data_IF_682251172454
#
_entry.id   IF_682251172454
#
_cell.length_a   1.000
_cell.length_b   1.000
_cell.length_c   1.000
_cell.angle_alpha   90.00
_cell.angle_beta   90.00
_cell.angle_gamma   90.00
#
_symmetry.space_group_name_H-M   'P 1'
#
loop_
_entity.id
_entity.type
_entity.pdbx_description
1 polymer ?
#
# COMPACT_ATOMS: atom_id res chain seq x y z
N UNK A 1 18.55 -27.78 -23.16
CA UNK A 1 19.38 -27.54 -22.18
C UNK A 1 18.30 -27.81 -20.67
N UNK A 2 18.57 -28.46 -19.44
CA UNK A 2 17.95 -28.26 -18.54
C UNK A 2 17.62 -27.00 -17.59
N UNK A 3 16.14 -27.41 -17.22
CA UNK A 3 16.01 -25.53 -16.71
C UNK A 3 16.24 -26.21 -14.91
N UNK A 4 16.99 -24.62 -14.79
CA UNK A 4 17.33 -24.69 -13.40
C UNK A 4 16.55 -24.40 -12.61
N UNK A 5 15.59 -25.31 -11.74
CA UNK A 5 14.35 -25.18 -10.66
C UNK A 5 15.11 -25.12 -9.62
N UNK A 6 13.97 -24.30 -8.86
CA UNK A 6 14.49 -24.15 -7.11
C UNK A 6 14.49 -25.71 -6.49
N UNK A 7 15.05 -25.57 -6.00
CA UNK A 7 15.02 -26.60 -4.47
C UNK A 7 13.65 -26.64 -3.53
N UNK A 8 13.35 -27.61 -3.09
CA UNK A 8 12.11 -27.80 -2.44
C UNK A 8 12.57 -26.53 -0.92
N UNK A 9 13.79 -26.46 -0.39
CA UNK A 9 13.56 -25.73 0.73
C UNK A 9 13.71 -24.10 0.37
N UNK A 10 14.19 -24.29 -0.91
CA UNK A 10 14.15 -22.11 -1.37
C UNK A 10 12.66 -22.46 -1.78
N UNK A 11 11.68 -23.24 -2.17
CA UNK A 11 10.51 -22.98 -2.48
C UNK A 11 9.70 -22.65 -0.92
N UNK A 12 9.94 -23.60 -0.21
CA UNK A 12 9.31 -23.80 1.20
C UNK A 12 9.58 -22.21 1.73
N UNK A 13 11.13 -21.63 1.81
CA UNK A 13 11.70 -20.75 2.59
C UNK A 13 11.00 -18.92 1.17
N UNK A 14 10.65 -19.39 0.50
CA UNK A 14 10.64 -18.22 -0.23
C UNK A 14 8.54 -18.01 0.55
N UNK A 15 7.89 -19.48 -0.12
CA UNK A 15 6.20 -18.96 0.33
C UNK A 15 6.59 -18.62 2.04
N UNK A 16 7.30 -18.94 2.97
CA UNK A 16 7.04 -18.69 3.84
C UNK A 16 7.68 -17.10 4.23
N UNK A 17 8.94 -16.34 3.31
CA UNK A 17 8.87 -14.80 3.43
C UNK A 17 8.27 -13.87 3.41
N UNK A 18 6.88 -14.44 2.43
CA UNK A 18 5.75 -13.71 1.91
C UNK A 18 4.35 -14.21 2.69
N UNK A 19 4.66 -14.92 4.18
CA UNK A 19 3.27 -15.12 4.58
C UNK A 19 2.44 -16.37 3.67
N UNK A 20 2.35 -17.30 2.82
CA UNK A 20 2.06 -17.78 1.84
C UNK A 20 0.60 -16.96 0.93
N UNK A 21 1.59 -15.98 1.23
CA UNK A 21 0.43 -14.97 0.19
C UNK A 21 1.21 -14.58 -0.99
N UNK A 22 0.24 -14.66 -2.48
CA UNK A 22 0.50 -13.85 -3.79
C UNK A 22 1.75 -12.53 -3.94
N UNK A 23 2.66 -12.79 -4.06
CA UNK A 23 3.41 -11.44 -4.33
C UNK A 23 2.89 -10.32 -5.25
N UNK A 24 2.03 -10.70 -5.77
CA UNK A 24 1.15 -9.76 -7.06
C UNK A 24 0.60 -8.57 -6.16
N UNK A 25 0.86 -7.21 -6.08
CA UNK A 25 0.38 -6.21 -5.49
C UNK A 25 -1.44 -6.55 -5.25
N UNK A 26 -1.89 -6.53 -7.08
CA UNK A 26 -3.04 -6.14 -6.59
C UNK A 26 -3.69 -7.20 -6.52
N UNK A 27 -3.39 -8.79 -6.24
CA UNK A 27 -3.85 -10.08 -5.74
C UNK A 27 -3.53 -10.56 -4.29
N UNK A 28 -2.36 -10.27 -3.88
CA UNK A 28 -2.80 -10.67 -2.13
C UNK A 28 -3.02 -12.28 -1.78
N UNK A 29 -3.67 -12.81 -3.01
CA UNK A 29 -4.28 -14.33 -2.60
C UNK A 29 -3.61 -15.35 -1.25
N UNK A 30 -4.42 -15.73 -0.40
CA UNK A 30 -3.45 -16.93 0.10
C UNK A 30 -3.50 -17.92 -0.83
N UNK A 31 -2.19 -18.55 -0.82
CA UNK A 31 -2.05 -19.73 -1.44
C UNK A 31 -2.31 -21.31 -0.76
N UNK A 32 -1.85 -21.16 0.56
CA UNK A 32 -2.08 -22.16 1.19
C UNK A 32 -3.74 -22.32 2.07
N UNK A 33 -3.78 -23.88 2.04
CA UNK A 33 -5.20 -23.68 3.04
C UNK A 33 -5.42 -25.06 3.43
N UNK A 34 -6.74 -25.82 4.02
CA UNK A 34 -6.84 -26.74 4.79
C UNK A 34 -7.13 -28.02 3.14
N UNK A 35 -6.81 -29.34 3.40
CA UNK A 35 -6.92 -29.92 2.60
C UNK A 35 -8.15 -30.95 3.62
N UNK A 36 -8.89 -31.71 2.86
CA UNK A 36 -9.97 -32.88 3.60
C UNK A 36 -9.04 -33.76 4.05
N UNK A 37 -7.65 -33.72 4.63
CA UNK A 37 -7.10 -34.86 5.02
C UNK A 37 -6.11 -33.78 5.73
N UNK A 38 -6.33 -34.22 7.20
CA UNK A 38 -5.59 -33.76 8.13
C UNK A 38 -4.37 -33.48 8.37
N UNK A 39 -3.56 -34.43 7.85
CA UNK A 39 -2.04 -33.91 7.40
C UNK A 39 -1.54 -33.77 6.14
N UNK A 40 -2.33 -33.41 5.48
CA UNK A 40 -1.97 -32.06 3.85
C UNK A 40 -2.62 -30.86 4.49
N UNK A 41 -2.02 -29.86 3.43
CA UNK A 41 -2.58 -28.18 3.38
C UNK A 41 -2.36 -28.57 1.69
N UNK A 42 -3.64 -27.98 0.96
CA UNK A 42 -4.04 -27.55 -0.17
C UNK A 42 -2.62 -26.20 -0.48
N UNK A 43 -2.02 -26.07 -1.41
CA UNK A 43 -0.88 -25.38 -1.94
C UNK A 43 -1.66 -25.03 -3.58
N UNK A 44 -1.75 -23.67 -3.64
CA UNK A 44 -1.88 -22.81 -5.12
C UNK A 44 -0.98 -21.46 -5.41
N UNK A 45 0.42 -22.26 -4.64
CA UNK A 45 1.27 -21.26 -4.70
C UNK A 45 2.96 -21.88 -5.74
N UNK A 46 3.05 -21.07 -6.28
CA UNK A 46 4.77 -21.73 -6.88
C UNK A 46 5.72 -20.02 -7.03
N UNK A 47 6.99 -20.93 -7.13
CA UNK A 47 8.08 -19.72 -6.94
C UNK A 47 8.40 -19.95 -8.78
N UNK A 48 8.21 -18.47 -8.79
CA UNK A 48 8.35 -18.50 -9.65
C UNK A 48 9.83 -17.57 -10.45
N UNK A 49 10.32 -17.78 -11.66
CA UNK A 49 11.55 -17.23 -12.09
C UNK A 49 11.57 -15.59 -12.43
N UNK A 50 12.16 -14.72 -11.82
CA UNK A 50 12.31 -13.63 -12.02
C UNK A 50 13.22 -13.30 -13.90
N UNK A 51 13.88 -13.95 -13.53
CA UNK A 51 14.51 -14.12 -14.72
C UNK A 51 14.48 -15.26 -15.39
N UNK A 52 14.30 -15.84 -16.80
CA UNK A 52 13.99 -17.25 -16.86
C UNK A 52 15.04 -18.64 -16.24
N UNK A 53 14.93 -19.56 -16.17
CA UNK A 53 15.58 -20.74 -15.68
C UNK A 53 16.06 -21.55 -17.09
N UNK A 54 16.19 -21.21 -18.20
CA UNK A 54 16.93 -21.99 -18.90
C UNK A 54 16.54 -20.68 -20.14
N UNK A 55 17.55 -20.68 -21.53
CA UNK A 55 17.85 -19.81 -22.50
C UNK A 55 16.57 -20.17 -23.44
N UNK A 56 15.62 -19.18 -23.88
CA UNK A 56 14.59 -19.15 -24.61
C UNK A 56 13.37 -19.01 -23.62
N UNK A 57 13.48 -18.80 -21.96
CA UNK A 57 12.40 -18.40 -21.73
C UNK A 57 11.77 -17.23 -21.07
N UNK A 58 10.69 -16.70 -20.83
CA UNK A 58 10.88 -15.08 -20.28
C UNK A 58 11.70 -14.36 -19.74
N UNK A 59 12.29 -13.26 -20.13
CA UNK A 59 13.36 -12.21 -19.23
C UNK A 59 14.28 -13.11 -19.01
N UNK A 60 15.13 -13.78 -20.33
CA UNK A 60 16.34 -14.74 -20.00
C UNK A 60 17.31 -13.75 -19.89
N UNK A 61 18.52 -14.45 -19.11
CA UNK A 61 19.10 -13.37 -18.84
C UNK A 61 20.78 -14.08 -19.11
N UNK A 62 21.33 -13.96 -20.24
CA UNK A 62 22.50 -14.67 -21.07
C UNK A 62 23.67 -14.37 -20.05
N UNK A 63 23.62 -13.60 -19.04
CA UNK A 63 24.95 -13.21 -17.78
C UNK A 63 24.89 -14.35 -16.50
N UNK A 64 23.07 -14.32 -16.63
CA UNK A 64 23.29 -15.34 -15.01
C UNK A 64 23.87 -16.58 -15.05
N UNK A 65 24.61 -17.15 -13.85
CA UNK A 65 25.28 -18.82 -14.12
C UNK A 65 23.60 -19.34 -13.53
N UNK A 66 24.09 -20.41 -13.85
CA UNK A 66 23.29 -21.91 -13.07
C UNK A 66 22.96 -21.06 -12.14
N UNK A 67 23.36 -21.21 -11.15
CA UNK A 67 23.36 -21.10 -9.58
C UNK A 67 22.52 -19.97 -9.34
N UNK A 68 22.95 -18.42 -9.90
CA UNK A 68 21.81 -17.56 -9.82
C UNK A 68 20.30 -17.60 -10.34
N UNK A 69 20.42 -18.51 -11.60
CA UNK A 69 19.10 -18.62 -11.86
C UNK A 69 18.04 -19.28 -10.94
N UNK A 70 19.31 -20.62 -10.24
CA UNK A 70 18.24 -21.41 -8.92
C UNK A 70 18.15 -20.53 -7.61
N UNK A 71 18.62 -19.65 -7.61
CA UNK A 71 18.89 -18.89 -6.30
C UNK A 71 17.29 -17.97 -6.08
N UNK A 72 17.31 -18.25 -4.83
CA UNK A 72 15.89 -17.29 -4.04
C UNK A 72 16.27 -15.92 -4.60
N UNK A 73 17.23 -15.09 -4.75
CA UNK A 73 17.04 -13.82 -5.24
C UNK A 73 16.38 -13.96 -6.41
N UNK A 74 16.65 -14.69 -7.45
CA UNK A 74 16.05 -14.86 -8.92
C UNK A 74 14.45 -15.21 -8.51
N UNK A 75 13.92 -15.19 -7.19
CA UNK A 75 12.34 -16.00 -7.15
C UNK A 75 11.88 -14.94 -6.13
N UNK A 76 10.40 -15.02 -6.85
CA UNK A 76 9.06 -14.45 -6.57
C UNK A 76 8.12 -15.59 -5.94
N UNK A 77 7.52 -14.99 -5.35
CA UNK A 77 6.03 -16.06 -4.62
C UNK A 77 5.04 -16.03 -5.58
N UNK A 78 3.98 -16.77 -6.32
CA UNK A 78 2.94 -16.51 -6.99
C UNK A 78 1.72 -17.42 -6.63
N UNK A 79 0.67 -16.93 -6.74
CA UNK A 79 -0.51 -17.73 -6.87
C UNK A 79 -0.27 -18.49 -8.96
N UNK A 80 -0.70 -19.43 -8.87
CA UNK A 80 -0.48 -20.28 -10.30
C UNK A 80 -1.21 -19.61 -11.27
N UNK A 81 -2.26 -18.49 -10.85
CA UNK A 81 -2.75 -17.89 -11.96
C UNK A 81 -2.27 -16.33 -12.45
N UNK A 82 -1.55 -15.62 -11.09
CA UNK A 82 -0.10 -15.15 -11.92
C UNK A 82 0.88 -15.43 -12.13
N UNK A 83 1.48 -16.06 -11.69
CA UNK A 83 2.33 -16.85 -12.50
C UNK A 83 2.59 -17.17 -13.55
N UNK A 84 1.15 -17.45 -14.56
CA UNK A 84 1.10 -17.85 -15.51
C UNK A 84 0.74 -16.63 -16.42
N UNK A 85 0.31 -15.27 -15.62
CA UNK A 85 0.15 -13.96 -16.05
C UNK A 85 1.37 -13.55 -16.60
N UNK A 86 2.41 -13.46 -15.83
CA UNK A 86 3.57 -12.55 -15.44
C UNK A 86 4.51 -13.81 -16.92
N UNK A 87 4.44 -14.76 -17.17
CA UNK A 87 4.98 -15.67 -18.09
C UNK A 87 4.40 -15.52 -19.51
N UNK A 88 2.75 -15.06 -19.82
CA UNK A 88 2.73 -14.88 -21.25
C UNK A 88 2.59 -13.98 -21.79
N UNK A 89 2.80 -12.29 -20.62
CA UNK A 89 3.12 -11.69 -21.39
C UNK A 89 4.15 -10.61 -20.68
N UNK A 90 5.02 -11.31 -21.18
CA UNK A 90 6.73 -10.82 -20.33
C UNK A 90 6.45 -9.20 -20.89
N UNK A 91 6.55 -8.65 -21.46
CA UNK A 91 7.21 -7.60 -21.82
C UNK A 91 6.32 -6.34 -20.81
N UNK A 92 4.96 -7.10 -20.39
CA UNK A 92 3.90 -5.75 -19.36
C UNK A 92 4.38 -5.69 -18.21
N UNK A 93 5.73 -7.28 -17.94
CA UNK A 93 5.90 -7.56 -16.63
C UNK A 93 7.43 -8.24 -16.43
N UNK A 94 7.91 -6.89 -16.28
CA UNK A 94 9.47 -7.14 -16.84
C UNK A 94 10.10 -7.71 -15.33
N UNK A 95 11.27 -8.16 -15.20
CA UNK A 95 12.10 -8.42 -14.32
C UNK A 95 12.45 -7.32 -13.43
N UNK A 96 12.55 -5.92 -13.57
CA UNK A 96 12.65 -5.14 -12.07
C UNK A 96 10.92 -4.59 -11.37
N UNK A 97 9.86 -4.98 -12.92
CA UNK A 97 9.05 -5.29 -11.48
C UNK A 97 8.63 -6.18 -10.82
N UNK A 98 8.88 -7.47 -11.11
CA UNK A 98 8.64 -8.51 -10.23
C UNK A 98 9.78 -8.51 -9.32
N UNK A 99 10.60 -7.87 -9.34
CA UNK A 99 11.74 -8.00 -8.18
C UNK A 99 11.02 -6.68 -7.09
N UNK A 100 10.11 -5.51 -7.32
CA UNK A 100 9.39 -4.71 -6.71
C UNK A 100 8.77 -5.68 -6.03
N UNK A 101 7.54 -6.38 -6.83
CA UNK A 101 6.81 -7.57 -6.75
C UNK A 101 7.11 -7.95 -5.29
N UNK A 102 8.41 -8.74 -5.04
CA UNK A 102 9.00 -9.25 -4.47
C UNK A 102 9.72 -8.81 -2.73
N UNK A 103 10.11 -7.87 -3.17
CA UNK A 103 10.86 -6.26 -2.02
C UNK A 103 9.73 -6.09 -1.71
N UNK A 104 8.31 -5.79 -2.12
CA UNK A 104 7.42 -5.04 -1.14
C UNK A 104 6.30 -6.16 -0.30
N UNK A 105 6.23 -7.41 -0.97
CA UNK A 105 5.46 -8.78 -0.29
C UNK A 105 6.63 -9.12 0.71
N UNK A 106 7.76 -9.22 1.04
CA UNK A 106 8.28 -9.44 1.81
C UNK A 106 8.34 -8.16 3.27
N UNK A 107 8.37 -7.44 2.88
CA UNK A 107 8.09 -6.01 3.52
C UNK A 107 6.56 -5.75 4.44
N UNK A 108 5.99 -6.36 3.20
CA UNK A 108 4.47 -6.34 3.38
C UNK A 108 4.28 -7.26 5.04
N UNK A 109 5.08 -8.62 4.52
CA UNK A 109 4.40 -9.91 5.83
C UNK A 109 5.28 -9.66 6.97
N UNK A 110 6.34 -8.61 6.76
CA UNK A 110 7.11 -8.13 8.03
C UNK A 110 6.53 -7.16 8.97
N UNK A 111 5.86 -6.25 8.62
CA UNK A 111 4.67 -5.63 9.00
C UNK A 111 3.54 -6.38 9.70
N UNK A 112 2.99 -7.12 8.62
CA UNK A 112 2.19 -8.16 9.37
C UNK A 112 2.37 -9.06 10.54
N UNK A 113 3.71 -9.10 10.79
CA UNK A 113 4.07 -10.19 11.93
C UNK A 113 3.80 -9.99 13.19
N UNK A 114 2.78 -10.83 13.86
CA UNK A 114 2.41 -10.41 15.25
C UNK A 114 1.57 -9.56 15.37
N UNK A 115 0.73 -9.17 14.34
CA UNK A 115 -0.35 -8.41 14.76
C UNK A 115 -1.40 -9.17 14.39
N UNK A 116 -2.38 -8.54 14.84
CA UNK A 116 -3.58 -9.47 14.25
C UNK A 116 -4.06 -8.83 12.74
N UNK A 117 -4.55 -9.20 12.12
CA UNK A 117 -4.99 -8.50 10.58
C UNK A 117 -6.13 -7.90 10.93
N UNK A 118 -6.23 -6.63 11.31
CA UNK A 118 -7.50 -5.61 11.19
C UNK A 118 -7.59 -5.56 9.59
N UNK A 119 -9.24 -5.64 9.42
CA UNK A 119 -8.73 -4.97 8.12
C UNK A 119 -8.52 -3.56 7.78
N UNK A 120 -8.02 -3.52 7.05
CA UNK A 120 -7.37 -1.74 6.74
C UNK A 120 -8.27 -0.79 6.63
N UNK A 121 -9.25 -1.40 6.26
CA UNK A 121 -10.82 0.08 6.57
C UNK A 121 -11.42 -0.49 8.07
N UNK A 122 -11.55 0.46 7.84
CA UNK A 122 -13.23 0.51 8.98
C UNK A 122 -14.24 -0.19 8.37
N UNK A 123 -15.12 -1.17 9.26
CA UNK A 123 -16.38 -1.45 9.18
C UNK A 123 -17.39 -0.88 8.53
N UNK A 124 -17.50 -1.19 7.19
CA UNK A 124 -18.79 0.29 6.27
C UNK A 124 -20.11 -0.99 6.75
N UNK A 125 -21.22 0.16 6.82
CA UNK A 125 -22.77 -0.84 7.07
C UNK A 125 -22.66 -0.83 5.54
N UNK A 126 -23.71 -1.46 5.23
CA UNK A 126 -24.27 -1.42 3.82
C UNK A 126 -25.52 -0.35 3.34
N UNK A 127 -25.64 0.43 4.27
CA UNK A 127 -26.45 1.84 3.76
C UNK A 127 -25.16 3.22 4.02
N UNK A 128 -23.89 2.72 3.82
CA UNK A 128 -22.78 3.48 3.32
C UNK A 128 -22.84 4.43 2.42
N UNK A 129 -23.27 6.10 1.89
CA UNK A 129 -22.92 6.54 1.27
C UNK A 129 -21.67 7.04 0.82
N UNK A 130 -20.55 6.99 1.29
CA UNK A 130 -19.08 6.77 0.96
C UNK A 130 -17.82 6.60 0.90
N UNK A 131 -17.13 6.75 0.59
CA UNK A 131 -15.81 5.93 -0.20
C UNK A 131 -15.51 5.35 0.89
N UNK A 132 -14.67 4.28 1.30
CA UNK A 132 -14.32 3.38 2.61
C UNK A 132 -13.29 4.09 3.16
N UNK A 133 -13.82 4.11 4.42
CA UNK A 133 -12.65 4.26 5.44
C UNK A 133 -11.38 3.81 5.95
N UNK A 134 -10.41 4.39 5.39
CA UNK A 134 -9.24 3.09 5.54
C UNK A 134 -8.64 3.58 7.40
N UNK A 135 -7.52 2.41 7.80
CA UNK A 135 -7.23 3.29 9.24
C UNK A 135 -6.45 3.99 9.19
N UNK A 136 -6.51 4.83 9.35
CA UNK A 136 -5.80 5.96 9.21
C UNK A 136 -4.95 6.26 10.61
N UNK A 137 -5.74 6.58 11.59
CA UNK A 137 -5.26 6.60 13.05
C UNK A 137 -3.78 5.74 13.62
N UNK A 138 -2.82 7.30 13.88
CA UNK A 138 -2.12 7.00 14.68
C UNK A 138 -0.79 7.04 13.19
N UNK A 139 -1.30 7.20 12.23
CA UNK A 139 -0.13 7.08 10.88
C UNK A 139 0.11 8.24 11.02
N UNK A 140 1.39 8.84 10.36
CA UNK A 140 1.66 10.31 9.98
C UNK A 140 0.93 10.61 8.63
N UNK A 141 1.09 12.16 8.54
CA UNK A 141 0.06 12.34 7.40
C UNK A 141 0.12 12.10 6.18
N UNK A 142 1.76 11.86 5.81
CA UNK A 142 2.09 11.63 4.45
C UNK A 142 1.34 10.24 3.94
N UNK A 143 1.43 9.33 4.92
CA UNK A 143 0.62 8.04 5.10
C UNK A 143 -0.73 7.71 4.79
N UNK A 144 -1.06 8.64 5.59
CA UNK A 144 -2.75 8.59 5.61
C UNK A 144 -3.51 9.10 4.84
N UNK A 145 -2.32 10.25 3.96
CA UNK A 145 -2.93 10.73 2.96
C UNK A 145 -2.92 9.90 1.76
N UNK A 146 -1.84 9.28 1.54
CA UNK A 146 -1.97 7.94 0.64
C UNK A 146 -2.62 7.28 0.94
N UNK A 147 -3.04 6.42 2.05
CA UNK A 147 -3.89 5.30 2.56
C UNK A 147 -5.68 6.22 1.78
N UNK A 148 -6.16 7.39 2.10
CA UNK A 148 -6.90 8.09 1.69
C UNK A 148 -6.91 8.00 0.24
N UNK A 149 -5.85 8.23 -0.58
CA UNK A 149 -6.22 8.53 -1.87
C UNK A 149 -6.30 6.98 -2.83
N UNK A 150 -5.76 6.19 -2.50
CA UNK A 150 -6.46 4.51 -2.74
C UNK A 150 -7.69 4.33 -2.32
N UNK A 151 -8.25 5.17 -0.88
CA UNK A 151 -9.40 4.46 -0.42
C UNK A 151 -10.67 5.01 -1.18
N UNK A 152 -10.12 6.50 -2.13
CA UNK A 152 -11.21 7.26 -3.13
C UNK A 152 -11.45 8.13 -2.79
N UNK A 153 -10.81 9.09 -1.38
CA UNK A 153 -10.83 10.06 -0.89
C UNK A 153 -9.49 11.00 -1.91
N UNK A 154 -10.39 11.96 -2.22
CA UNK A 154 -9.41 13.20 -3.70
C UNK A 154 -9.06 14.25 -2.26
N UNK A 155 -8.08 14.93 -2.39
CA UNK A 155 -7.42 15.83 -1.02
C UNK A 155 -8.91 17.20 -2.17
N UNK A 156 -8.96 17.98 -1.02
CA UNK A 156 -9.63 19.23 -1.34
C UNK A 156 -8.79 20.18 -1.37
N UNK A 157 -8.47 20.60 -2.94
CA UNK A 157 -7.28 21.43 -2.80
C UNK A 157 -8.03 22.96 -2.34
N UNK A 158 -6.98 23.89 -1.46
CA UNK A 158 -7.47 25.11 -1.80
C UNK A 158 -6.81 26.43 -2.76
N UNK A 159 -7.46 27.02 -3.27
CA UNK A 159 -6.61 27.81 -4.08
C UNK A 159 -5.06 28.48 -3.69
N UNK A 160 -4.10 28.78 -4.52
CA UNK A 160 -2.67 28.49 -4.05
C UNK A 160 -2.52 30.08 -3.37
N UNK A 161 -3.39 30.96 -3.71
CA UNK A 161 -3.11 32.08 -2.90
C UNK A 161 -2.96 32.03 -1.25
N UNK A 162 -3.93 30.91 -0.54
CA UNK A 162 -3.85 31.02 0.77
C UNK A 162 -2.54 30.51 1.19
N UNK A 163 -1.35 30.30 0.33
CA UNK A 163 -0.42 30.17 1.47
C UNK A 163 0.28 31.67 1.58
N UNK A 164 -0.05 32.33 1.66
CA UNK A 164 0.04 34.10 2.15
C UNK A 164 -0.61 34.08 3.14
N UNK A 165 -1.71 33.34 3.75
CA UNK A 165 -2.31 32.97 4.99
C UNK A 165 -1.48 33.10 6.14
N UNK A 166 -1.96 33.52 7.44
CA UNK A 166 -0.73 33.54 8.59
C UNK A 166 -0.35 32.37 8.82
N UNK A 167 -1.24 31.27 9.25
CA UNK A 167 -1.86 29.86 9.09
C UNK A 167 -0.39 28.92 8.47
N UNK A 168 -0.75 29.40 7.01
CA UNK A 168 0.55 28.80 5.98
C UNK A 168 1.99 29.30 6.17
N UNK A 169 2.19 30.24 6.83
CA UNK A 169 3.53 30.69 6.88
C UNK A 169 4.53 30.38 7.59
N UNK A 170 4.30 29.47 8.31
CA UNK A 170 5.11 28.79 9.74
C UNK A 170 4.11 27.77 10.41
N UNK A 171 5.55 26.95 11.02
CA UNK A 171 5.50 25.39 11.49
C UNK A 171 4.72 24.71 10.67
N UNK A 172 3.61 24.36 11.10
CA UNK A 172 3.12 22.78 10.35
C UNK A 172 2.58 23.59 8.76
N UNK A 173 2.31 24.59 8.71
CA UNK A 173 1.40 25.23 7.72
C UNK A 173 2.09 25.10 6.94
N UNK A 174 3.25 26.17 7.21
CA UNK A 174 4.53 26.15 6.10
C UNK A 174 4.84 24.91 5.45
N UNK A 175 5.22 23.59 6.36
CA UNK A 175 5.85 22.30 6.22
C UNK A 175 5.07 21.92 5.00
N UNK A 176 3.33 21.82 5.61
CA UNK A 176 2.47 20.88 4.80
C UNK A 176 2.10 22.03 3.11
N UNK A 177 2.49 22.73 3.32
CA UNK A 177 1.96 23.84 2.03
C UNK A 177 3.19 23.86 1.11
N UNK A 178 4.21 23.85 1.80
CA UNK A 178 6.07 23.49 0.96
C UNK A 178 5.95 22.00 0.17
N UNK A 179 5.26 21.27 0.82
CA UNK A 179 4.71 19.61 0.26
C UNK A 179 3.99 19.49 -0.86
N UNK A 180 3.15 20.78 -1.25
CA UNK A 180 2.12 21.12 -2.35
C UNK A 180 0.73 20.35 -1.44
N UNK A 181 0.59 19.79 0.05
CA UNK A 181 -0.48 19.34 0.34
C UNK A 181 -1.85 20.67 0.81
N UNK A 182 -1.93 21.55 -0.44
CA UNK A 182 -2.84 22.45 -0.35
C UNK A 182 -4.42 22.24 0.25
N UNK A 183 -4.55 20.69 0.40
CA UNK A 183 -5.86 20.41 1.10
C UNK A 183 -5.90 20.81 2.61
N UNK A 184 -4.73 20.95 3.51
CA UNK A 184 -4.99 21.63 4.69
C UNK A 184 -5.63 22.99 4.73
N UNK A 185 -6.63 22.91 5.85
CA UNK A 185 -7.57 24.12 5.89
C UNK A 185 -7.02 25.19 6.79
N UNK A 186 -6.40 23.88 7.76
CA UNK A 186 -5.91 25.39 9.15
C UNK A 186 -4.50 24.73 9.93
N UNK A 187 -3.68 25.50 9.86
CA UNK A 187 -2.68 25.03 11.13
C UNK A 187 -2.48 25.27 12.27
N UNK A 188 -2.73 25.12 13.51
CA UNK A 188 -2.66 25.62 15.06
C UNK A 188 -1.29 25.65 15.06
N UNK A 189 0.19 26.94 15.62
CA UNK A 189 1.36 26.57 15.75
C UNK A 189 1.39 26.66 16.84
N UNK A 190 0.25 26.33 17.87
CA UNK A 190 0.76 26.23 19.14
C UNK A 190 -0.06 24.99 19.82
N UNK A 191 0.14 24.76 21.10
CA UNK A 191 -0.68 23.32 22.33
C UNK A 191 -0.43 22.43 21.03
N UNK A 192 -1.78 21.71 20.67
CA UNK A 192 -0.95 20.19 19.96
C UNK A 192 -0.93 20.75 18.60
N UNK A 193 -0.16 21.59 18.28
CA UNK A 193 -0.15 21.86 16.91
C UNK A 193 -1.07 21.77 15.60
N UNK A 194 -2.51 21.28 16.09
CA UNK A 194 -3.15 20.56 15.61
C UNK A 194 -2.88 21.50 13.82
N UNK A 195 -3.25 20.46 12.70
CA UNK A 195 -3.66 20.82 11.38
C UNK A 195 -4.88 19.87 11.26
N UNK A 196 -5.84 20.08 10.40
CA UNK A 196 -7.31 19.97 9.50
C UNK A 196 -7.02 20.22 8.26
N UNK A 197 -7.14 18.88 7.53
CA UNK A 197 -7.21 18.44 6.21
C UNK A 197 -8.49 18.17 5.46
N UNK A 198 -8.70 18.67 4.58
CA UNK A 198 -9.97 18.18 3.70
C UNK A 198 -10.16 16.96 2.54
N UNK A 199 -10.91 16.27 2.28
CA UNK A 199 -10.91 15.45 1.22
C UNK A 199 -12.49 15.64 1.17
N UNK A 200 -12.78 14.83 -0.48
CA UNK A 200 -13.80 14.56 -1.08
C UNK A 200 -14.18 13.11 -1.31
N UNK A 201 -15.29 12.57 -1.53
CA UNK A 201 -15.11 11.70 -2.38
C UNK A 201 -16.14 11.52 -3.35
N UNK A 202 -16.01 10.27 -4.88
CA UNK A 202 -17.31 11.00 -6.13
C UNK A 202 -18.30 11.16 -5.39
N UNK A 203 -19.20 10.89 -3.96
CA UNK A 203 -20.53 11.07 -4.08
C UNK A 203 -20.66 12.59 -3.06
N UNK A 204 -19.78 13.32 -3.20
CA UNK A 204 -19.41 14.58 -2.31
C UNK A 204 -19.74 14.82 -0.91
N UNK A 205 -19.27 14.03 -0.04
CA UNK A 205 -19.30 13.59 1.44
C UNK A 205 -17.84 14.20 1.37
N UNK A 206 -17.28 15.08 2.85
CA UNK A 206 -16.35 15.85 3.04
C UNK A 206 -15.49 15.12 4.38
N UNK A 207 -14.40 14.55 3.85
CA UNK A 207 -13.65 13.64 4.86
C UNK A 207 -12.64 15.02 5.90
N UNK A 208 -12.80 14.81 6.73
CA UNK A 208 -12.47 16.00 7.92
C UNK A 208 -10.65 15.03 8.47
N UNK A 209 -9.50 15.62 8.43
CA UNK A 209 -8.82 14.75 8.80
C UNK A 209 -7.84 15.83 9.83
N UNK A 210 -7.98 15.32 11.10
CA UNK A 210 -6.81 16.34 11.95
C UNK A 210 -6.12 15.47 12.65
N UNK A 211 -4.68 16.24 12.27
CA UNK A 211 -3.33 16.06 13.16
C UNK A 211 -2.70 16.77 14.26
N UNK A 212 -2.12 15.97 14.80
CA UNK A 212 -1.27 16.40 16.29
C UNK A 212 0.08 16.03 16.25
N UNK A 213 0.90 17.15 16.78
CA UNK A 213 2.17 17.07 16.69
C UNK A 213 2.60 18.20 15.66
N UNK A 214 4.24 18.86 15.60
CA UNK A 214 4.70 19.23 14.96
C UNK A 214 6.05 18.63 14.10
N UNK A 215 5.57 18.87 13.08
CA UNK A 215 6.93 18.16 12.12
C UNK A 215 8.44 19.18 12.35
N UNK A 216 9.25 18.16 12.73
CA UNK A 216 10.43 18.59 12.86
C UNK A 216 11.73 17.69 12.81
N UNK A 217 12.29 18.18 11.18
CA UNK A 217 12.78 17.64 10.15
C UNK A 217 14.31 17.25 11.00
N UNK A 218 14.47 17.66 11.73
CA UNK A 218 15.96 17.13 12.41
C UNK A 218 15.59 16.00 13.29
N UNK A 219 14.91 15.75 14.10
CA UNK A 219 14.66 14.53 14.85
C UNK A 219 13.40 13.79 14.21
N UNK A 220 13.03 13.92 13.05
CA UNK A 220 12.25 13.08 12.40
C UNK A 220 10.68 13.07 13.11
N UNK A 221 10.28 13.97 13.58
CA UNK A 221 9.12 13.76 13.98
C UNK A 221 8.34 14.58 13.23
N UNK A 222 7.36 13.98 13.23
CA UNK A 222 6.03 14.13 11.84
C UNK A 222 4.92 13.95 12.59
N UNK A 223 3.95 15.22 12.71
CA UNK A 223 2.37 14.94 12.91
C UNK A 223 1.82 14.19 12.84
N UNK A 224 1.10 13.14 13.70
CA UNK A 224 0.45 11.80 13.66
C UNK A 224 -1.35 12.18 13.23
N UNK A 225 -1.31 11.42 12.43
CA UNK A 225 -3.15 11.78 12.40
C UNK A 225 -4.22 11.23 13.87
N UNK A 226 -4.99 12.08 14.22
CA UNK A 226 -5.18 12.38 16.17
C UNK A 226 -6.98 12.17 15.99
N UNK A 227 -7.73 12.82 14.97
CA UNK A 227 -8.94 12.04 14.67
C UNK A 227 -9.61 12.65 13.34
N UNK A 228 -10.50 11.76 12.94
CA UNK A 228 -11.40 12.37 11.68
C UNK A 228 -12.95 12.27 11.46
N UNK A 229 -13.58 12.63 10.66
CA UNK A 229 -15.14 12.64 10.59
C UNK A 229 -15.43 12.95 9.05
N UNK A 230 -16.70 12.04 8.89
CA UNK A 230 -17.07 12.63 7.62
C UNK A 230 -18.48 13.86 7.88
N UNK A 231 -18.02 14.81 7.02
CA UNK A 231 -19.27 15.76 6.70
C UNK A 231 -20.14 15.65 5.80
N UNK A 232 -21.56 14.87 5.72
CA UNK A 232 -22.21 15.14 4.57
C UNK A 232 -23.26 15.98 4.07
N UNK A 233 -23.13 16.27 2.66
CA UNK A 233 -23.44 17.17 2.37
C UNK A 233 -25.31 17.83 2.90
N UNK A 234 -25.29 18.73 2.88
CA UNK A 234 -26.21 19.42 3.81
C UNK A 234 -27.76 19.38 2.80
N UNK A 235 -28.57 18.52 2.94
CA UNK A 235 -29.70 17.72 2.27
C UNK A 235 -30.67 18.96 2.10
N UNK A 236 -30.40 19.88 3.04
CA UNK A 236 -31.72 20.85 3.54
C UNK A 236 -31.43 22.37 2.15
N UNK A 237 -30.56 22.22 1.80
CA UNK A 237 -30.24 23.41 0.51
C UNK A 237 -30.52 23.26 -0.62
N UNK A 238 -31.40 22.63 -0.88
CA UNK A 238 -31.56 21.65 -2.93
C UNK A 238 -33.40 22.23 -2.67
N UNK A 239 -34.44 22.73 -1.64
CA UNK A 239 -35.79 22.77 -1.76
C UNK A 239 -36.13 24.54 -1.31
N UNK A 240 -34.82 25.30 -1.04
CA UNK A 240 -34.97 26.74 -1.52
C UNK A 240 -34.89 27.67 -2.47
#
# INVERSE_FOLDING_TARGET
MPRDDFSRTTKDTLAKRVGLRCSNPACKAPTSGPHSDTSKAINLGVAAHITAAAPGGPRYDPNASSEDRASIENAVWLCQNCAKLVDTDAPAYSSSTLYRWKVAAEAEALRGMGSPQYSEFFPQPPSALHAPLPRIGGHDYDQAREMLMHAGWQPYMNHWSRGGDWDMTFGNGEYFWQKGYHEIQSACPTGLAQCTFTFKDAYGNKLIVVTAGEAIEEIGAMPGVWSWRIEQPNIEAANG
#
